data_IF_179730827123
#
_entry.id   IF_179730827123
#
_cell.length_a   1.000
_cell.length_b   1.000
_cell.length_c   1.000
_cell.angle_alpha   90.00
_cell.angle_beta   90.00
_cell.angle_gamma   90.00
#
_symmetry.space_group_name_H-M   'P 1'
#
loop_
_entity.id
_entity.type
_entity.pdbx_description
1 polymer ?
#
# COMPACT_ATOMS: atom_id res chain seq x y z
N UNK A 1 14.23 -28.77 32.49
CA UNK A 1 13.93 -28.71 31.17
C UNK A 1 12.68 -28.09 31.30
N UNK A 2 12.20 -26.92 31.39
CA UNK A 2 10.67 -26.22 31.19
C UNK A 2 10.62 -26.83 29.48
N UNK A 3 9.14 -27.89 29.16
CA UNK A 3 8.61 -28.20 28.10
C UNK A 3 8.38 -27.14 27.22
N UNK A 4 9.54 -26.96 25.73
CA UNK A 4 9.95 -25.99 24.86
C UNK A 4 7.73 -26.00 24.31
N UNK A 5 7.41 -26.88 24.43
CA UNK A 5 5.89 -27.38 23.61
C UNK A 5 5.23 -26.49 24.29
N UNK A 6 5.16 -26.84 26.09
CA UNK A 6 3.95 -25.81 26.96
C UNK A 6 4.40 -24.09 26.66
N UNK A 7 5.27 -23.78 26.62
CA UNK A 7 5.68 -22.34 26.70
C UNK A 7 5.13 -21.58 25.29
N UNK A 8 5.11 -22.47 24.21
CA UNK A 8 4.54 -21.93 22.58
C UNK A 8 3.39 -21.83 22.72
N UNK A 9 2.55 -22.91 23.38
CA UNK A 9 1.40 -22.90 23.31
C UNK A 9 0.42 -21.84 24.07
N UNK A 10 0.91 -21.79 25.23
CA UNK A 10 0.95 -20.35 25.44
C UNK A 10 1.26 -19.37 25.43
N UNK A 11 2.20 -19.28 24.57
CA UNK A 11 2.10 -17.90 24.32
C UNK A 11 1.23 -17.92 22.90
N UNK A 12 1.10 -18.53 22.14
CA UNK A 12 0.47 -18.99 20.92
C UNK A 12 -1.26 -17.92 21.45
N UNK A 13 -1.46 -19.02 22.78
CA UNK A 13 -2.96 -19.04 22.94
C UNK A 13 -3.30 -17.28 23.57
N UNK A 14 -2.33 -16.43 24.06
CA UNK A 14 -2.36 -15.31 24.64
C UNK A 14 -1.79 -14.71 23.58
N UNK A 15 -1.50 -14.24 21.93
CA UNK A 15 -1.23 -13.83 20.85
C UNK A 15 -3.30 -13.82 20.12
N UNK A 16 -3.47 -15.28 20.09
CA UNK A 16 -4.54 -15.24 19.76
C UNK A 16 -5.60 -14.45 20.63
N UNK A 17 -5.44 -14.62 21.76
CA UNK A 17 -6.85 -14.12 22.82
C UNK A 17 -6.64 -12.24 21.99
N UNK A 18 -5.19 -11.70 21.79
CA UNK A 18 -4.64 -10.35 21.34
C UNK A 18 -5.61 -10.12 20.09
N UNK A 19 -5.22 -11.16 19.28
CA UNK A 19 -5.68 -11.02 17.84
C UNK A 19 -7.14 -10.60 17.66
N UNK A 20 -7.70 -11.76 18.53
CA UNK A 20 -8.96 -11.50 18.74
C UNK A 20 -9.83 -10.39 19.25
N UNK A 21 -9.37 -10.04 20.26
CA UNK A 21 -9.75 -8.56 20.94
C UNK A 21 -9.65 -7.58 19.96
N UNK A 22 -8.15 -7.30 18.96
CA UNK A 22 -7.82 -6.49 17.86
C UNK A 22 -9.08 -6.62 16.57
N UNK A 23 -9.66 -7.89 16.22
CA UNK A 23 -10.29 -7.68 15.24
C UNK A 23 -12.10 -7.70 16.15
N UNK A 24 -12.32 -8.08 17.01
CA UNK A 24 -13.42 -7.62 17.39
C UNK A 24 -13.73 -5.84 17.39
N UNK A 25 -12.22 -5.02 17.85
CA UNK A 25 -12.37 -3.65 17.94
C UNK A 25 -12.34 -3.07 16.55
N UNK A 26 -11.78 -4.29 15.69
CA UNK A 26 -11.93 -3.82 13.79
C UNK A 26 -13.25 -3.90 13.46
N UNK A 27 -14.12 -4.65 13.74
CA UNK A 27 -15.50 -5.02 13.38
C UNK A 27 -16.65 -4.23 14.21
N UNK A 28 -16.37 -3.88 15.12
CA UNK A 28 -17.50 -3.66 16.44
C UNK A 28 -17.47 -1.82 16.46
N UNK A 29 -16.37 -1.50 16.22
CA UNK A 29 -16.09 0.39 16.80
C UNK A 29 -15.37 1.02 15.36
N UNK A 30 -16.50 1.37 15.09
CA UNK A 30 -16.49 2.45 13.93
C UNK A 30 -15.31 3.72 14.31
N UNK A 31 -14.54 3.82 13.20
CA UNK A 31 -13.63 4.76 13.34
C UNK A 31 -12.37 4.43 13.77
N UNK A 32 -12.47 3.55 15.15
CA UNK A 32 -11.23 2.96 15.83
C UNK A 32 -10.53 1.81 15.16
N UNK A 33 -11.39 1.09 14.45
CA UNK A 33 -10.98 0.06 13.88
C UNK A 33 -10.16 0.34 12.39
N UNK A 34 -10.14 1.93 11.36
CA UNK A 34 -9.37 2.01 10.62
C UNK A 34 -8.00 2.24 11.24
N UNK A 35 -8.00 2.52 12.17
CA UNK A 35 -6.53 2.16 12.99
C UNK A 35 -6.25 1.05 13.44
N UNK A 36 -6.94 0.75 14.39
CA UNK A 36 -6.66 -0.88 14.94
C UNK A 36 -6.41 -2.10 13.99
N UNK A 37 -7.02 -1.66 12.52
CA UNK A 37 -6.94 -2.60 11.27
C UNK A 37 -5.24 -3.42 11.16
N UNK A 38 -4.59 -2.27 11.30
CA UNK A 38 -3.05 -2.33 10.99
C UNK A 38 -2.16 -2.83 12.01
N UNK A 39 -2.83 -2.88 13.29
CA UNK A 39 -2.09 -4.04 14.65
C UNK A 39 -2.57 -5.60 14.13
N UNK A 40 -3.62 -5.60 13.49
CA UNK A 40 -4.25 -7.05 13.08
C UNK A 40 -3.02 -8.14 12.53
N UNK A 41 -1.87 -7.70 12.08
CA UNK A 41 -0.94 -8.51 11.25
C UNK A 41 0.03 -8.73 12.67
N UNK A 42 0.37 -8.18 13.94
CA UNK A 42 1.04 -7.94 14.84
C UNK A 42 1.24 -9.10 15.75
N UNK A 43 -0.39 -9.94 16.49
CA UNK A 43 0.31 -11.06 16.78
C UNK A 43 0.87 -12.10 15.89
N UNK A 44 0.61 -12.12 14.24
CA UNK A 44 1.26 -13.03 13.70
C UNK A 44 2.38 -12.61 13.51
N UNK A 45 2.81 -11.48 13.52
CA UNK A 45 4.67 -11.42 13.00
C UNK A 45 5.40 -11.93 14.42
N UNK A 46 4.77 -11.52 15.07
CA UNK A 46 5.22 -11.78 16.80
C UNK A 46 5.28 -13.18 17.18
N UNK A 47 4.44 -14.24 16.40
CA UNK A 47 4.63 -15.54 16.96
C UNK A 47 5.45 -16.51 15.95
N UNK A 48 5.34 -15.72 14.43
CA UNK A 48 6.32 -16.32 13.12
C UNK A 48 7.56 -15.98 13.30
N UNK A 49 7.57 -14.72 14.15
CA UNK A 49 9.28 -14.24 14.26
C UNK A 49 10.22 -15.05 14.80
N UNK A 50 9.72 -15.88 16.27
CA UNK A 50 10.19 -16.55 16.66
C UNK A 50 9.53 -17.86 16.40
N UNK A 51 9.17 -18.93 15.82
CA UNK A 51 8.43 -19.92 14.96
C UNK A 51 8.65 -20.16 13.66
N UNK A 52 8.51 -21.78 13.31
CA UNK A 52 9.09 -22.01 12.43
C UNK A 52 7.79 -22.01 11.66
N UNK A 53 7.28 -22.09 10.42
CA UNK A 53 6.21 -22.18 9.58
C UNK A 53 5.46 -22.96 9.87
N UNK A 54 5.30 -23.99 9.62
CA UNK A 54 4.39 -24.99 10.37
C UNK A 54 3.06 -25.00 11.59
N UNK A 55 4.22 -23.97 12.52
CA UNK A 55 4.15 -23.57 14.12
C UNK A 55 3.12 -22.41 13.52
N UNK A 56 3.19 -21.19 12.44
CA UNK A 56 2.93 -20.36 12.06
C UNK A 56 1.47 -20.15 11.37
N UNK A 57 1.25 -21.35 10.27
CA UNK A 57 0.33 -22.12 9.85
C UNK A 57 -0.72 -22.69 11.35
N UNK A 58 -0.21 -23.50 12.07
CA UNK A 58 -1.14 -24.28 13.02
C UNK A 58 -1.84 -22.82 13.76
N UNK A 59 -0.77 -21.66 13.73
CA UNK A 59 -1.46 -20.53 14.48
C UNK A 59 -2.53 -19.69 13.85
N UNK A 60 -2.09 -19.38 12.27
CA UNK A 60 -2.76 -18.96 11.41
C UNK A 60 -4.24 -19.49 10.94
N UNK A 61 -4.37 -20.86 10.83
CA UNK A 61 -5.79 -21.78 11.18
C UNK A 61 -6.87 -21.91 12.75
N UNK A 62 -6.18 -21.39 13.78
CA UNK A 62 -6.11 -21.29 15.20
C UNK A 62 -7.41 -19.89 14.96
N UNK A 63 -6.48 -18.84 14.22
CA UNK A 63 -7.02 -17.50 14.23
C UNK A 63 -8.17 -17.44 13.02
N UNK A 64 -8.14 -18.18 11.99
CA UNK A 64 -9.06 -18.12 11.34
C UNK A 64 -10.41 -18.80 12.11
N UNK A 65 -10.43 -19.69 12.92
CA UNK A 65 -11.31 -20.52 13.83
C UNK A 65 -12.21 -19.62 14.43
N UNK A 66 -11.49 -18.64 15.14
CA UNK A 66 -12.07 -17.97 16.33
C UNK A 66 -12.53 -16.62 15.23
N UNK A 67 -11.61 -16.11 14.21
CA UNK A 67 -12.67 -14.77 13.84
C UNK A 67 -13.67 -15.37 12.94
N UNK A 68 -14.10 -16.72 12.61
CA UNK A 68 -14.97 -17.25 12.52
C UNK A 68 -16.40 -17.18 13.88
N UNK A 69 -15.92 -17.87 14.35
CA UNK A 69 -16.64 -17.69 16.08
C UNK A 69 -17.35 -16.38 16.75
N UNK A 70 -16.44 -15.46 16.68
CA UNK A 70 -16.64 -14.16 17.27
C UNK A 70 -16.56 -13.21 16.52
N UNK A 71 -16.34 -13.22 15.33
CA UNK A 71 -16.50 -11.82 14.07
C UNK A 71 -17.87 -12.43 13.56
N UNK A 72 -17.87 -12.69 12.15
CA UNK A 72 -18.86 -13.14 11.13
C UNK A 72 -17.93 -14.08 10.21
N UNK A 73 -18.74 -14.92 9.48
CA UNK A 73 -18.19 -15.14 7.84
C UNK A 73 -17.49 -13.97 7.20
N UNK A 74 -17.96 -12.75 7.14
CA UNK A 74 -17.15 -11.43 6.72
C UNK A 74 -15.55 -11.33 7.41
N UNK A 75 -15.38 -11.84 8.84
CA UNK A 75 -14.07 -11.69 9.63
C UNK A 75 -12.79 -12.56 8.58
N UNK A 76 -13.24 -13.25 8.33
CA UNK A 76 -12.21 -14.63 7.83
C UNK A 76 -11.39 -13.91 6.44
N UNK A 77 -11.92 -13.34 5.75
CA UNK A 77 -11.18 -12.28 4.49
C UNK A 77 -10.39 -11.78 5.47
N UNK A 78 -10.22 -10.56 6.19
CA UNK A 78 -9.70 -9.77 7.48
C UNK A 78 -8.43 -10.74 7.72
N UNK A 79 -8.83 -11.85 8.60
CA UNK A 79 -7.99 -12.47 9.28
C UNK A 79 -6.65 -13.36 8.36
N UNK A 80 -7.60 -13.89 7.30
CA UNK A 80 -6.34 -14.54 6.11
C UNK A 80 -5.39 -13.39 5.82
N UNK A 81 -6.38 -12.27 5.58
CA UNK A 81 -5.33 -11.04 4.73
C UNK A 81 -4.15 -10.49 5.51
N UNK A 82 -4.36 -10.40 7.02
CA UNK A 82 -3.50 -9.92 7.87
C UNK A 82 -2.54 -10.97 8.79
N UNK A 83 -3.51 -12.08 8.44
CA UNK A 83 -2.54 -13.35 9.02
C UNK A 83 -1.58 -13.74 7.98
N UNK A 84 -1.69 -13.92 7.24
CA UNK A 84 -0.79 -14.50 5.71
C UNK A 84 0.14 -13.78 5.72
N UNK A 85 -0.11 -12.34 5.62
CA UNK A 85 0.96 -11.08 5.52
C UNK A 85 1.64 -10.78 6.52
N UNK A 86 1.06 -11.09 7.72
CA UNK A 86 1.91 -11.06 9.29
C UNK A 86 2.98 -11.95 9.21
N UNK A 87 2.43 -13.53 8.80
CA UNK A 87 2.97 -14.58 9.03
C UNK A 87 4.33 -14.50 8.08
N UNK A 88 4.30 -14.31 7.15
CA UNK A 88 5.28 -14.23 5.94
C UNK A 88 6.28 -12.57 6.75
N UNK A 89 6.15 -12.09 6.96
CA UNK A 89 6.83 -10.42 7.88
C UNK A 89 7.34 -11.44 8.70
N UNK A 90 6.93 -11.90 9.79
CA UNK A 90 7.28 -11.85 11.17
C UNK A 90 8.70 -13.76 10.76
N UNK A 91 8.02 -14.45 9.78
CA UNK A 91 9.08 -15.43 9.41
C UNK A 91 10.64 -14.51 8.89
N UNK A 92 10.40 -13.86 7.96
CA UNK A 92 11.74 -12.93 7.05
C UNK A 92 12.15 -12.26 7.94
N UNK A 93 11.37 -11.71 9.25
CA UNK A 93 12.34 -11.07 10.52
C UNK A 93 13.01 -12.02 11.51
N UNK A 94 11.88 -12.98 11.67
CA UNK A 94 13.10 -14.45 11.91
C UNK A 94 14.34 -14.86 11.80
N UNK A 95 14.55 -14.71 10.19
CA UNK A 95 15.25 -15.09 9.29
C UNK A 95 16.35 -13.81 9.02
N UNK A 96 16.21 -12.70 9.82
CA UNK A 96 17.19 -11.51 9.61
C UNK A 96 17.13 -11.01 8.16
N UNK A 97 16.30 -10.88 7.43
CA UNK A 97 16.32 -10.15 6.14
C UNK A 97 16.31 -9.13 6.60
N UNK A 98 16.79 -8.25 5.39
CA UNK A 98 16.06 -6.30 5.29
C UNK A 98 15.17 -6.09 5.33
N UNK A 99 14.46 -4.78 6.09
CA UNK A 99 13.92 -4.30 6.07
C UNK A 99 12.77 -3.89 4.66
N UNK A 100 13.89 -3.84 3.96
CA UNK A 100 13.24 -3.67 2.00
C UNK A 100 12.90 -4.69 1.79
N UNK A 101 13.24 -5.99 1.55
CA UNK A 101 13.12 -7.59 1.28
C UNK A 101 11.81 -7.52 2.15
N UNK A 102 11.77 -7.48 3.40
CA UNK A 102 10.42 -7.80 4.39
C UNK A 102 8.98 -6.56 3.76
N UNK A 103 9.48 -5.53 3.39
CA UNK A 103 8.60 -4.42 3.01
C UNK A 103 8.05 -5.14 1.12
N UNK A 104 8.53 -5.67 0.86
CA UNK A 104 8.50 -6.01 -0.73
C UNK A 104 7.72 -7.21 -0.57
N UNK A 105 7.89 -8.36 -0.20
CA UNK A 105 7.46 -9.55 0.33
C UNK A 105 5.83 -9.19 0.56
N UNK A 106 6.30 -8.68 1.82
CA UNK A 106 4.86 -8.32 2.76
C UNK A 106 3.79 -7.69 1.78
N UNK A 107 4.03 -6.50 0.93
CA UNK A 107 2.93 -6.03 0.03
C UNK A 107 2.80 -7.07 -1.74
N UNK A 108 3.64 -7.37 -1.55
CA UNK A 108 3.29 -8.65 -2.89
C UNK A 108 2.38 -9.90 -1.96
N UNK A 109 2.66 -10.52 -0.45
CA UNK A 109 1.37 -11.16 -0.20
C UNK A 109 0.25 -10.49 0.37
N UNK A 110 0.12 -8.99 0.33
CA UNK A 110 -1.25 -8.54 0.96
C UNK A 110 -1.87 -8.05 -0.47
N UNK A 111 -0.86 -8.07 -1.75
CA UNK A 111 -1.52 -7.57 -3.06
C UNK A 111 -2.18 -8.76 -3.25
N UNK A 112 -1.64 -10.29 -3.72
CA UNK A 112 -1.97 -11.48 -3.41
C UNK A 112 -3.20 -12.29 -3.44
N UNK A 113 -3.25 -11.79 -1.89
CA UNK A 113 -4.46 -11.99 -0.85
C UNK A 113 -5.35 -11.13 -1.51
N UNK A 114 -5.60 -10.09 -2.07
CA UNK A 114 -6.82 -9.12 -1.85
C UNK A 114 -7.21 -9.75 -3.02
N UNK A 115 -5.89 -9.48 -4.62
CA UNK A 115 -6.68 -9.79 -5.59
C UNK A 115 -7.13 -11.70 -6.14
N UNK A 116 -6.83 -12.24 -4.81
CA UNK A 116 -7.30 -13.43 -4.86
C UNK A 116 -8.67 -13.63 -3.97
N UNK A 117 -8.95 -12.64 -2.97
CA UNK A 117 -10.46 -12.41 -2.14
C UNK A 117 -11.05 -11.55 -3.17
N UNK A 118 -10.86 -11.11 -3.46
CA UNK A 118 -11.36 -10.08 -4.37
C UNK A 118 -12.10 -10.96 -6.10
N UNK A 119 -11.14 -11.93 -6.70
CA UNK A 119 -11.36 -12.69 -7.30
C UNK A 119 -12.96 -14.32 -6.75
N UNK A 120 -12.55 -14.39 -5.63
CA UNK A 120 -13.28 -15.35 -4.74
C UNK A 120 -14.57 -14.38 -4.87
N UNK A 121 -15.03 -13.21 -4.65
CA UNK A 121 -15.88 -12.27 -4.15
C UNK A 121 -16.76 -12.27 -5.36
N UNK A 122 -16.60 -11.93 -6.78
CA UNK A 122 -16.70 -12.03 -7.99
C UNK A 122 -17.49 -13.44 -8.45
N UNK A 123 -16.47 -14.01 -7.90
CA UNK A 123 -16.60 -15.79 -8.80
C UNK A 123 -17.80 -16.46 -8.02
N UNK A 124 -17.59 -16.34 -6.88
CA UNK A 124 -18.63 -17.03 -5.84
C UNK A 124 -19.91 -16.38 -5.52
N UNK A 125 -19.92 -15.12 -4.97
CA UNK A 125 -21.32 -14.10 -4.68
C UNK A 125 -21.33 -13.55 -5.16
N UNK A 126 -20.88 -13.28 -6.80
CA UNK A 126 -21.91 -12.04 -7.51
C UNK A 126 -21.44 -11.01 -7.35
N UNK A 127 -20.34 -10.89 -6.21
CA UNK A 127 -20.66 -9.20 -5.68
C UNK A 127 -19.00 -8.29 -6.64
N UNK A 128 -19.51 -8.21 -7.46
CA UNK A 128 -18.14 -6.93 -8.13
C UNK A 128 -18.38 -5.47 -7.30
N UNK A 129 -17.47 -5.39 -6.23
CA UNK A 129 -17.35 -4.53 -6.00
C UNK A 129 -16.80 -3.20 -6.66
N UNK A 130 -15.96 -3.59 -7.81
CA UNK A 130 -15.44 -2.53 -8.30
C UNK A 130 -16.48 -1.60 -9.41
N UNK A 131 -17.30 -2.44 -10.22
CA UNK A 131 -18.65 -2.34 -10.65
C UNK A 131 -19.71 -1.47 -10.20
N UNK A 132 -19.74 -2.21 -8.73
CA UNK A 132 -21.11 -1.49 -8.04
C UNK A 132 -20.40 0.22 -7.79
N UNK A 133 -18.86 0.14 -7.17
CA UNK A 133 -18.19 1.76 -7.18
C UNK A 133 -18.85 2.06 -8.28
N UNK A 134 -18.27 1.92 -9.84
CA UNK A 134 -17.76 2.61 -10.40
C UNK A 134 -19.58 3.28 -11.42
N UNK A 135 -20.47 2.18 -10.92
CA UNK A 135 -22.02 3.23 -11.09
C UNK A 135 -22.41 3.76 -9.73
N UNK A 136 -21.91 3.65 -9.03
CA UNK A 136 -22.63 4.81 -7.67
C UNK A 136 -21.70 5.71 -8.43
N UNK A 137 -20.91 5.79 -8.34
CA UNK A 137 -19.46 7.28 -8.94
C UNK A 137 -20.42 7.75 -10.10
N UNK A 138 -20.67 6.90 -10.66
CA UNK A 138 -21.46 7.59 -12.49
C UNK A 138 -22.91 8.34 -12.07
N UNK A 139 -23.88 7.27 -11.25
CA UNK A 139 -24.89 7.57 -10.73
C UNK A 139 -24.96 9.08 -10.03
N UNK A 140 -23.86 9.13 -9.04
CA UNK A 140 -23.88 10.64 -8.04
C UNK A 140 -23.18 11.81 -9.24
N UNK A 141 -22.70 10.99 -10.23
CA UNK A 141 -22.45 12.42 -11.25
C UNK A 141 -23.76 12.80 -11.85
N UNK A 142 -24.43 12.12 -12.31
CA UNK A 142 -26.02 12.63 -12.83
C UNK A 142 -26.80 13.31 -12.21
N UNK A 143 -26.62 12.60 -10.93
CA UNK A 143 -27.25 13.31 -9.96
C UNK A 143 -27.00 14.81 -9.48
N UNK A 144 -25.49 14.85 -9.54
CA UNK A 144 -25.55 16.55 -10.11
C UNK A 144 -25.48 17.21 -11.25
N UNK A 145 -25.03 16.57 -12.22
CA UNK A 145 -25.75 17.27 -13.49
C UNK A 145 -27.11 17.80 -13.44
N UNK A 146 -27.91 16.68 -12.87
CA UNK A 146 -29.41 17.00 -13.07
C UNK A 146 -29.91 18.09 -11.90
N UNK A 147 -28.85 17.95 -11.05
CA UNK A 147 -29.45 19.39 -10.32
C UNK A 147 -28.89 20.61 -10.62
N UNK A 148 -27.65 21.02 -10.92
CA UNK A 148 -27.46 21.89 -12.15
C UNK A 148 -28.35 22.18 -13.47
N UNK A 149 -29.34 21.25 -13.78
CA UNK A 149 -30.43 21.43 -14.58
C UNK A 149 -31.39 21.60 -14.55
N UNK A 150 -31.85 21.51 -13.00
CA UNK A 150 -32.69 21.71 -12.80
C UNK A 150 -32.98 23.39 -12.11
N UNK A 151 -30.95 23.91 -11.66
CA UNK A 151 -31.31 25.04 -11.56
C UNK A 151 -31.22 26.51 -12.83
N UNK A 152 -31.45 25.84 -13.94
CA UNK A 152 -31.63 26.25 -15.08
C UNK A 152 -30.02 26.25 -16.01
N UNK A 153 -29.30 25.68 -15.02
CA UNK A 153 -28.17 26.01 -16.19
C UNK A 153 -27.81 24.47 -16.59
N UNK A 154 -27.74 24.57 -18.01
CA UNK A 154 -27.48 23.96 -19.05
C UNK A 154 -26.04 23.35 -18.76
N UNK A 155 -25.47 21.88 -18.28
CA UNK A 155 -23.92 21.45 -18.30
C UNK A 155 -23.70 21.35 -19.72
N UNK A 156 -22.60 21.70 -20.21
CA UNK A 156 -21.79 21.41 -21.54
C UNK A 156 -21.85 20.23 -21.68
N UNK A 157 -21.62 19.29 -22.65
CA UNK A 157 -21.67 17.93 -22.98
C UNK A 157 -20.31 17.51 -22.95
N UNK A 158 -19.40 18.70 -23.34
CA UNK A 158 -18.05 18.78 -22.90
C UNK A 158 -17.75 18.10 -21.37
N UNK A 159 -18.03 18.36 -20.48
CA UNK A 159 -18.16 18.44 -19.12
C UNK A 159 -18.35 16.61 -18.58
N UNK A 160 -20.02 16.53 -19.55
CA UNK A 160 -20.14 14.86 -19.70
C UNK A 160 -19.53 14.10 -20.14
N UNK A 161 -18.60 14.61 -21.23
CA UNK A 161 -17.57 13.52 -21.91
C UNK A 161 -15.96 13.37 -20.79
N UNK A 162 -16.02 14.46 -20.08
CA UNK A 162 -14.51 14.53 -19.23
C UNK A 162 -14.77 13.96 -18.35
N UNK A 163 -16.20 13.29 -17.52
CA UNK A 163 -17.19 12.50 -16.84
C UNK A 163 -16.82 11.29 -17.04
N UNK A 164 -17.26 10.88 -18.28
CA UNK A 164 -16.41 9.67 -18.60
C UNK A 164 -15.38 9.34 -19.06
N UNK A 165 -14.56 9.61 -19.34
CA UNK A 165 -13.37 9.26 -19.90
C UNK A 165 -12.20 9.27 -18.28
N UNK A 166 -12.85 10.14 -17.24
CA UNK A 166 -12.53 10.16 -15.74
C UNK A 166 -12.83 8.53 -15.60
N UNK A 167 -13.95 8.22 -15.74
CA UNK A 167 -14.30 6.71 -14.87
C UNK A 167 -14.06 5.85 -16.16
N UNK A 168 -13.41 5.70 -17.09
CA UNK A 168 -12.98 4.87 -17.83
C UNK A 168 -11.19 5.01 -17.56
N UNK A 169 -10.55 6.13 -17.41
CA UNK A 169 -9.46 6.34 -16.28
C UNK A 169 -9.16 5.40 -14.99
N UNK A 170 -10.39 5.49 -13.94
CA UNK A 170 -10.69 5.03 -12.74
C UNK A 170 -10.50 3.21 -12.96
N UNK A 171 -11.25 2.97 -14.01
CA UNK A 171 -11.22 1.68 -14.35
C UNK A 171 -10.04 1.01 -15.07
N UNK A 172 -9.41 1.97 -15.95
CA UNK A 172 -8.26 1.32 -16.27
C UNK A 172 -7.37 1.26 -14.88
N UNK A 173 -7.37 2.14 -14.19
CA UNK A 173 -6.24 2.42 -13.07
C UNK A 173 -6.21 1.37 -11.75
N UNK A 174 -7.30 0.92 -12.30
CA UNK A 174 -7.95 -0.36 -10.98
C UNK A 174 -6.39 -1.34 -10.49
N UNK A 175 -5.46 -1.98 -11.13
CA UNK A 175 -4.61 -2.72 -10.86
C UNK A 175 -3.60 -1.96 -10.29
N UNK A 176 -3.61 -0.54 -10.79
CA UNK A 176 -2.01 0.29 -10.22
C UNK A 176 -2.79 0.54 -9.11
N UNK A 177 -4.04 0.69 -8.71
CA UNK A 177 -4.74 1.33 -6.84
C UNK A 177 -4.81 0.43 -6.32
N UNK A 178 -5.07 -0.89 -6.60
CA UNK A 178 -4.64 -2.07 -5.75
C UNK A 178 -2.92 -2.08 -5.44
N UNK A 179 -2.17 -2.36 -5.73
CA UNK A 179 -0.35 -2.13 -5.84
C UNK A 179 -0.11 -1.14 -4.75
N UNK A 180 -0.45 -0.33 -5.63
CA UNK A 180 0.21 1.29 -4.66
C UNK A 180 -1.19 1.04 -3.48
N UNK A 181 -2.46 0.72 -2.91
CA UNK A 181 -2.65 0.55 -1.60
C UNK A 181 -2.20 -1.04 -1.12
N UNK A 182 -1.52 -1.77 -1.33
CA UNK A 182 -0.82 -2.59 -1.02
C UNK A 182 0.21 -2.36 -0.26
N UNK A 183 1.29 -1.67 -1.12
CA UNK A 183 2.49 -1.39 -0.92
C UNK A 183 2.36 -0.30 0.38
N UNK A 184 1.50 0.82 0.18
CA UNK A 184 1.08 1.54 1.11
C UNK A 184 0.36 1.17 2.81
N UNK A 185 -0.48 0.06 2.57
CA UNK A 185 -0.81 -0.36 3.92
C UNK A 185 0.08 -1.73 4.79
N UNK A 186 1.02 -2.13 3.39
CA UNK A 186 2.28 -2.77 4.55
C UNK A 186 3.42 -1.85 5.24
N UNK A 187 3.56 -0.33 4.28
CA UNK A 187 4.15 0.64 4.96
C UNK A 187 3.53 0.81 6.25
N UNK A 188 2.84 1.05 6.17
CA UNK A 188 1.91 1.34 7.70
C UNK A 188 2.01 0.67 8.59
N UNK A 189 1.26 -0.68 8.50
CA UNK A 189 1.97 -2.18 8.85
C UNK A 189 3.37 -2.12 9.63
N UNK A 190 4.39 -1.74 9.30
CA UNK A 190 5.39 -1.74 9.28
C UNK A 190 5.71 -1.12 10.62
N UNK A 191 5.66 0.71 9.89
CA UNK A 191 5.72 1.78 10.64
C UNK A 191 4.90 1.74 12.04
N UNK A 192 3.63 1.13 12.11
CA UNK A 192 3.44 0.86 13.50
C UNK A 192 3.61 -0.30 14.05
N UNK A 193 4.04 -1.43 13.74
CA UNK A 193 3.85 -2.53 14.38
C UNK A 193 5.49 -2.67 14.78
N UNK A 194 6.28 -2.06 13.88
CA UNK A 194 7.66 -2.84 14.30
C UNK A 194 8.52 -1.59 15.29
N UNK A 195 7.73 -0.49 15.41
CA UNK A 195 8.25 -0.08 17.25
C UNK A 195 7.57 -1.23 18.40
N UNK A 196 6.84 -1.32 18.38
CA UNK A 196 6.33 -2.68 19.03
C UNK A 196 7.03 -4.09 19.09
N UNK A 197 6.94 -4.76 18.04
CA UNK A 197 7.89 -5.90 18.11
C UNK A 197 9.21 -5.62 18.72
N UNK A 198 9.89 -4.45 18.15
CA UNK A 198 11.13 -3.97 18.79
C UNK A 198 11.26 -3.86 20.46
N UNK A 199 10.33 -3.63 21.07
CA UNK A 199 9.91 -3.82 22.75
C UNK A 199 9.95 -4.77 22.89
N UNK A 200 9.17 -5.91 22.30
CA UNK A 200 8.94 -7.04 22.81
C UNK A 200 10.03 -8.16 22.47
N UNK A 201 11.35 -7.63 22.08
CA UNK A 201 12.68 -8.24 21.81
C UNK A 201 13.02 -8.88 20.81
N UNK A 202 12.03 -8.70 19.65
CA UNK A 202 11.79 -9.21 17.91
C UNK A 202 13.18 -7.86 17.82
N UNK A 203 13.79 -8.93 17.19
CA UNK A 203 15.39 -8.08 16.73
C UNK A 203 14.83 -7.99 15.20
N UNK A 204 14.42 -6.44 15.03
CA UNK A 204 13.45 -5.60 13.54
C UNK A 204 14.92 -4.67 13.30
N UNK A 205 15.58 -5.26 11.89
CA UNK A 205 16.39 -4.25 11.47
C UNK A 205 15.90 -2.61 11.22
N UNK A 206 16.45 -1.26 11.33
CA UNK A 206 15.98 -0.36 10.95
C UNK A 206 15.64 0.10 10.03
N UNK A 207 14.97 1.20 9.71
CA UNK A 207 15.17 1.69 8.06
C UNK A 207 16.29 2.77 8.16
N UNK A 208 16.88 2.83 7.21
CA UNK A 208 17.30 3.75 6.27
C UNK A 208 16.72 5.30 6.64
N UNK A 209 17.50 6.14 7.12
CA UNK A 209 16.66 7.32 7.04
C UNK A 209 16.02 8.13 5.67
N UNK A 210 14.52 8.29 5.62
CA UNK A 210 14.25 8.60 4.63
C UNK A 210 14.82 9.38 3.51
N UNK A 211 15.34 9.91 3.95
CA UNK A 211 16.12 10.57 2.80
C UNK A 211 17.90 10.19 2.32
N UNK A 212 18.03 9.10 3.27
CA UNK A 212 18.88 8.49 2.37
C UNK A 212 18.16 7.47 1.34
N UNK A 213 17.15 6.55 1.42
CA UNK A 213 16.19 6.12 0.26
C UNK A 213 16.46 6.58 -0.83
N UNK A 214 17.17 5.49 -1.92
CA UNK A 214 17.18 5.85 -3.04
C UNK A 214 16.50 4.81 -3.80
N UNK A 215 16.07 4.97 -5.30
CA UNK A 215 15.51 3.88 -5.52
C UNK A 215 16.55 3.51 -6.77
N UNK A 216 16.63 2.07 -7.15
CA UNK A 216 17.67 1.60 -8.43
C UNK A 216 17.55 2.36 -9.28
N UNK A 217 18.64 2.44 -9.95
CA UNK A 217 18.97 3.46 -11.47
C UNK A 217 17.32 2.51 -12.40
N UNK A 218 17.51 1.09 -12.81
CA UNK A 218 16.96 0.71 -13.45
C UNK A 218 15.38 0.98 -13.44
N UNK A 219 14.72 1.90 -12.72
CA UNK A 219 13.49 1.82 -12.56
C UNK A 219 13.10 3.44 -13.36
N UNK A 220 14.35 4.21 -13.67
CA UNK A 220 13.81 5.53 -14.50
C UNK A 220 14.15 4.60 -16.16
N UNK A 221 15.52 3.77 -16.14
CA UNK A 221 14.94 4.00 -17.64
C UNK A 221 13.23 2.89 -17.74
N UNK A 222 13.10 1.83 -17.21
CA UNK A 222 11.48 1.31 -16.99
C UNK A 222 10.66 2.29 -17.26
N UNK A 223 10.81 3.85 -16.60
CA UNK A 223 9.93 5.16 -16.49
C UNK A 223 9.91 5.72 -17.87
N UNK A 224 11.35 6.15 -18.66
CA UNK A 224 11.59 6.68 -19.99
C UNK A 224 11.26 5.37 -20.92
N UNK A 225 11.48 4.04 -20.92
CA UNK A 225 10.94 3.41 -21.91
C UNK A 225 9.33 3.57 -22.02
N UNK A 226 8.83 3.48 -21.01
CA UNK A 226 7.34 3.20 -20.75
C UNK A 226 6.64 4.75 -21.43
N UNK A 227 7.30 5.68 -21.17
CA UNK A 227 6.37 7.20 -21.66
C UNK A 227 7.06 7.25 -23.15
N UNK A 228 8.07 6.51 -23.30
CA UNK A 228 8.20 6.38 -24.96
C UNK A 228 7.40 5.64 -25.44
N UNK A 229 6.87 4.76 -25.05
CA UNK A 229 6.08 3.45 -25.78
C UNK A 229 4.74 4.34 -25.81
N UNK A 230 4.08 5.28 -24.71
CA UNK A 230 3.18 5.86 -24.62
C UNK A 230 2.62 6.94 -25.64
N UNK A 231 3.54 7.47 -26.20
CA UNK A 231 3.69 8.44 -27.00
C UNK A 231 3.81 7.68 -28.84
N UNK A 232 4.48 6.79 -29.06
CA UNK A 232 4.42 6.05 -30.20
C UNK A 232 3.32 5.13 -30.43
N UNK A 233 3.52 4.26 -29.56
CA UNK A 233 2.42 3.18 -29.74
C UNK A 233 1.56 3.73 -29.57
N UNK A 234 0.86 4.69 -29.08
CA UNK A 234 -0.71 4.91 -29.30
C UNK A 234 -1.89 3.88 -28.95
N UNK A 235 -1.54 3.17 -28.25
CA UNK A 235 -2.50 2.20 -27.93
C UNK A 235 -4.18 2.32 -27.62
N UNK A 236 -4.85 1.43 -29.08
CA UNK A 236 -6.42 1.79 -28.59
C UNK A 236 -6.89 1.92 -27.00
N UNK A 237 -7.95 2.85 -26.37
CA UNK A 237 -8.58 2.60 -25.51
C UNK A 237 -8.91 1.44 -24.86
N UNK A 238 -8.92 1.03 -24.53
CA UNK A 238 -9.83 -0.79 -23.67
C UNK A 238 -9.07 -1.88 -23.90
N UNK A 239 -7.69 -1.81 -25.11
CA UNK A 239 -6.79 -2.78 -25.17
C UNK A 239 -6.06 -3.18 -24.11
N UNK A 240 -5.26 -4.05 -24.32
CA UNK A 240 -4.76 -4.97 -23.47
C UNK A 240 -3.10 -3.83 -22.81
N UNK A 241 -2.39 -3.26 -24.54
CA UNK A 241 -1.30 -2.58 -23.94
C UNK A 241 -2.09 -1.14 -23.87
N UNK A 242 -2.69 -0.58 -23.87
CA UNK A 242 -3.48 0.61 -23.03
C UNK A 242 -3.54 0.26 -21.70
N UNK A 243 -4.06 -0.39 -21.18
CA UNK A 243 -3.84 -0.65 -19.58
C UNK A 243 -3.01 -0.99 -18.86
N UNK A 244 -1.39 -2.15 -19.76
CA UNK A 244 -0.16 -2.49 -19.12
C UNK A 244 0.07 -0.80 -19.37
N UNK A 245 0.30 -0.34 -20.12
CA UNK A 245 1.46 0.71 -20.17
C UNK A 245 1.06 1.78 -19.18
N UNK A 246 -0.68 2.19 -19.49
CA UNK A 246 -0.90 3.40 -18.17
C UNK A 246 -0.73 3.14 -16.82
N UNK A 247 -0.88 1.74 -16.47
CA UNK A 247 -0.89 1.32 -15.11
C UNK A 247 0.75 1.24 -14.86
N UNK A 248 1.93 0.78 -15.35
CA UNK A 248 2.95 0.74 -15.25
C UNK A 248 3.36 1.85 -15.26
N UNK A 249 3.17 2.79 -15.86
CA UNK A 249 3.52 4.39 -15.67
C UNK A 249 2.82 5.11 -14.60
N UNK A 250 2.04 5.23 -14.31
CA UNK A 250 1.52 5.32 -12.95
C UNK A 250 1.92 5.22 -11.69
N UNK A 251 2.39 3.77 -11.89
CA UNK A 251 3.07 3.39 -10.71
C UNK A 251 4.63 3.74 -10.72
N UNK A 252 5.22 3.97 -11.80
CA UNK A 252 6.43 4.46 -12.19
C UNK A 252 6.76 6.49 -11.71
N UNK A 253 5.72 6.83 -12.16
CA UNK A 253 5.19 8.11 -11.87
C UNK A 253 5.49 8.19 -9.97
N UNK A 254 4.20 7.65 -9.82
CA UNK A 254 4.63 7.63 -8.55
C UNK A 254 5.55 7.22 -7.78
N UNK A 255 6.47 6.16 -7.87
CA UNK A 255 8.27 6.22 -7.73
C UNK A 255 9.04 6.97 -7.88
N UNK A 256 9.18 7.97 -9.08
CA UNK A 256 9.80 9.12 -9.30
C UNK A 256 9.35 10.76 -8.65
N UNK A 257 7.82 10.51 -8.12
CA UNK A 257 7.48 11.35 -7.19
C UNK A 257 7.98 10.75 -5.86
N UNK A 258 8.07 10.03 -5.40
CA UNK A 258 9.03 9.83 -4.01
C UNK A 258 10.28 9.48 -3.90
N UNK A 259 10.83 9.33 -5.12
CA UNK A 259 12.54 9.66 -5.22
C UNK A 259 12.72 11.35 -5.03
N UNK A 260 11.99 12.15 -5.77
CA UNK A 260 11.83 13.96 -5.92
C UNK A 260 11.78 13.72 -4.16
N UNK A 261 10.66 13.65 -3.63
CA UNK A 261 10.24 13.79 -2.23
C UNK A 261 11.78 12.98 -1.36
N UNK A 262 12.31 12.08 -1.52
CA UNK A 262 13.59 12.29 -0.85
C UNK A 262 14.71 12.56 -1.12
N UNK A 263 14.62 13.14 -2.38
CA UNK A 263 15.72 14.08 -2.61
C UNK A 263 15.54 15.56 -2.43
N UNK A 264 14.38 15.96 -1.82
CA UNK A 264 14.10 17.24 -1.09
C UNK A 264 15.18 16.81 0.54
N UNK A 265 14.55 15.52 0.99
CA UNK A 265 15.08 15.47 2.69
C UNK A 265 16.32 15.44 2.52
N UNK A 266 17.04 14.94 1.61
CA UNK A 266 18.59 14.44 1.06
C UNK A 266 19.18 16.32 1.16
N UNK A 267 18.56 16.91 0.13
CA UNK A 267 19.27 18.43 -0.09
C UNK A 267 18.92 19.14 0.87
N UNK A 268 17.95 18.89 1.68
CA UNK A 268 17.78 20.02 2.87
C UNK A 268 18.50 19.48 4.05
N UNK A 269 19.05 18.63 4.79
CA UNK A 269 19.71 17.82 5.79
C UNK A 269 21.24 18.70 5.79
N UNK A 270 21.96 18.49 4.85
CA UNK A 270 23.29 19.37 5.32
C UNK A 270 23.19 20.45 4.85
N UNK A 271 22.22 21.15 4.50
CA UNK A 271 22.22 22.78 5.10
C UNK A 271 21.62 22.88 5.83
N UNK A 272 21.33 22.01 6.80
CA UNK A 272 20.16 22.73 8.80
C UNK A 272 19.25 23.02 8.00
N UNK A 273 18.62 22.82 7.34
CA UNK A 273 17.26 23.13 7.29
C UNK A 273 16.51 22.24 8.05
N UNK A 274 15.01 23.03 8.74
CA UNK A 274 14.06 22.00 9.63
C UNK A 274 13.40 20.90 8.66
N UNK A 275 13.28 19.95 9.52
CA UNK A 275 12.51 18.82 8.67
C UNK A 275 10.77 19.53 8.02
N UNK A 276 10.38 21.01 8.40
CA UNK A 276 9.20 21.58 8.05
C UNK A 276 9.63 21.41 6.33
N UNK A 277 11.07 21.87 5.57
CA UNK A 277 10.38 21.67 4.21
C UNK A 277 10.04 20.78 3.64
N UNK A 278 10.49 19.45 4.02
CA UNK A 278 9.56 18.33 3.17
C UNK A 278 8.27 18.22 3.87
N UNK A 279 7.77 18.44 4.86
CA UNK A 279 6.48 18.76 5.01
C UNK A 279 5.40 19.83 4.62
N UNK A 280 6.39 20.71 4.20
CA UNK A 280 5.69 21.97 3.24
C UNK A 280 5.74 21.89 2.04
N UNK A 281 6.67 20.86 1.09
CA UNK A 281 6.84 20.30 -0.18
C UNK A 281 5.29 19.55 -0.33
N UNK A 282 5.36 18.37 0.60
CA UNK A 282 4.17 17.74 0.29
C UNK A 282 2.86 18.57 0.26
N UNK A 283 2.55 19.23 0.98
CA UNK A 283 1.46 19.85 0.92
C UNK A 283 1.07 20.62 0.43
N UNK A 284 2.73 21.15 -0.52
CA UNK A 284 1.96 22.02 -1.16
C UNK A 284 1.96 21.38 -2.80
N UNK A 285 2.77 20.36 -3.11
CA UNK A 285 2.71 19.39 -3.77
C UNK A 285 0.97 19.03 -3.81
N UNK A 286 0.09 18.30 -2.50
CA UNK A 286 -1.06 17.88 -2.68
C UNK A 286 -1.94 19.23 -3.23
N UNK A 287 -1.47 20.16 -2.76
CA UNK A 287 -2.76 21.93 -2.76
C UNK A 287 -2.42 21.96 -4.09
N UNK A 288 -1.69 21.67 -5.18
CA UNK A 288 -0.98 22.14 -6.05
C UNK A 288 -0.54 21.27 -7.27
N UNK A 289 -1.23 21.07 -8.03
CA UNK A 289 -0.56 20.09 -9.41
C UNK A 289 0.47 20.03 -9.94
N UNK A 290 0.83 21.15 -10.42
CA UNK A 290 1.91 21.29 -10.57
C UNK A 290 3.22 21.16 -10.14
N UNK A 291 3.43 21.32 -8.55
CA UNK A 291 4.51 21.31 -7.70
C UNK A 291 5.36 19.70 -7.77
N UNK A 292 3.70 18.58 -8.17
CA UNK A 292 3.99 17.12 -8.27
C UNK A 292 4.78 16.81 -9.07
N UNK A 293 4.38 17.63 -10.61
CA UNK A 293 5.33 17.34 -12.06
C UNK A 293 7.15 18.08 -12.04
N UNK A 294 7.32 19.12 -10.70
CA UNK A 294 8.72 19.67 -10.57
C UNK A 294 9.47 18.51 -9.49
N UNK A 295 8.53 18.27 -8.30
CA UNK A 295 8.69 16.88 -7.82
C UNK A 295 9.86 15.96 -8.46
N UNK A 296 8.44 15.20 -9.15
CA UNK A 296 8.72 14.14 -10.15
C UNK A 296 10.09 14.09 -11.06
N UNK A 297 10.06 15.53 -11.49
CA UNK A 297 11.50 15.52 -12.31
C UNK A 297 12.81 16.15 -11.68
N UNK A 298 12.56 16.24 -10.10
CA UNK A 298 13.77 16.32 -9.39
C UNK A 298 13.94 15.04 -9.33
N UNK A 299 13.07 14.59 -8.68
CA UNK A 299 12.87 12.66 -8.91
C UNK A 299 13.95 11.74 -9.96
N UNK A 300 13.81 12.13 -11.42
CA UNK A 300 14.71 11.87 -12.19
C UNK A 300 15.50 12.33 -12.56
N UNK A 301 15.61 13.75 -12.08
CA UNK A 301 16.89 14.41 -12.36
C UNK A 301 18.70 13.58 -11.19
N UNK A 302 17.63 13.58 -9.65
CA UNK A 302 18.78 12.89 -9.11
C UNK A 302 19.14 11.37 -9.58
N UNK A 303 17.74 10.43 -9.90
CA UNK A 303 18.11 9.27 -9.81
C UNK A 303 19.33 9.14 -11.46
N UNK A 304 18.71 10.07 -12.41
CA UNK A 304 19.41 10.16 -13.72
C UNK A 304 20.86 10.38 -13.72
N UNK A 305 20.99 11.49 -12.79
CA UNK A 305 22.64 12.65 -12.74
C UNK A 305 23.38 11.89 -11.57
N UNK A 306 22.78 11.17 -10.82
CA UNK A 306 23.08 10.48 -9.45
C UNK A 306 23.61 12.09 -8.57
N UNK A 307 22.50 12.88 -8.40
CA UNK A 307 23.02 14.12 -7.60
C UNK A 307 23.43 13.89 -6.54
N UNK A 308 22.88 13.04 -5.51
CA UNK A 308 23.64 12.33 -4.48
C UNK A 308 25.12 12.05 -4.30
N UNK A 309 25.35 11.41 -5.04
CA UNK A 309 26.79 11.04 -5.03
C UNK A 309 27.71 12.45 -5.27
N UNK A 310 27.46 13.09 -6.47
CA UNK A 310 28.22 14.42 -6.91
C UNK A 310 28.34 15.84 -5.97
N UNK A 311 27.20 15.59 -5.06
CA UNK A 311 27.23 16.81 -3.54
C UNK A 311 28.24 15.80 -2.62
N UNK A 312 27.97 14.77 -2.43
CA UNK A 312 28.74 14.02 -1.55
C UNK A 312 30.50 14.11 -1.61
N UNK A 313 30.88 13.76 -2.90
CA UNK A 313 31.93 14.22 -3.17
C UNK A 313 32.90 15.49 -3.29
N UNK A 314 31.97 16.59 -2.91
CA UNK A 314 32.34 18.20 -3.00
C UNK A 314 32.28 18.58 -1.58
N UNK A 315 32.37 17.90 -0.94
CA UNK A 315 33.14 17.68 0.90
C UNK A 315 34.47 17.03 1.20
#
# INVERSE_FOLDING_TARGET
>A
MKNKSTYKLTEGAILLAIFTVLLLMTLYIPGLGLVVNFFLALPFMMFSAKHDWKSASVFTIAALILSLIVGTFLAIPIALTYGVTGVVIGLMIGKGKSRLAIFVAGSLVFLANTIIQYAIAVALFNMNMIEEFLVTFKESINTSVGMLENMGQTVDESVVEQFESTVTLMETLMPSMFVMASFMIVFLIQLLCFPVLRRFGVKVQQWMPFREMSLPKSLLWYYLLSLIASMFVQPEVGSYWHWAITNLLFVLQFLMLVQGFTFIAYYSHPKGYSKAILVVSIILAVLIPFILYIVRILGIIDLGFDLRKRMGEKK
#
